data_IF_382164252940
#
_entry.id   IF_382164252940
#
_cell.length_a   1.000
_cell.length_b   1.000
_cell.length_c   1.000
_cell.angle_alpha   90.00
_cell.angle_beta   90.00
_cell.angle_gamma   90.00
#
_symmetry.space_group_name_H-M   'P 1'
#
loop_
_entity.id
_entity.type
_entity.pdbx_description
1 polymer ?
#
# COMPACT_ATOMS: atom_id res chain seq x y z
N UNK A 1 23.07 4.15 -2.90
CA UNK A 1 24.12 4.17 -1.47
C UNK A 1 22.84 3.44 -0.34
N UNK A 2 23.12 2.42 0.43
CA UNK A 2 22.36 1.82 1.43
C UNK A 2 23.13 2.52 3.00
N UNK A 3 22.50 3.61 3.62
CA UNK A 3 22.49 3.94 4.60
C UNK A 3 21.76 3.32 5.96
N UNK A 4 22.39 2.42 7.13
CA UNK A 4 22.24 2.17 8.11
C UNK A 4 22.12 3.57 9.17
N UNK A 5 21.15 3.24 10.51
CA UNK A 5 21.06 3.95 11.33
C UNK A 5 20.54 3.33 12.56
N UNK A 6 21.19 3.82 13.58
CA UNK A 6 20.77 3.08 15.53
C UNK A 6 19.19 3.52 15.48
N UNK A 7 18.93 3.16 16.68
CA UNK A 7 17.53 2.88 17.36
C UNK A 7 16.93 4.44 17.54
N UNK A 8 18.22 5.83 17.46
CA UNK A 8 17.63 7.03 17.27
C UNK A 8 18.02 7.73 16.03
N UNK A 9 18.13 7.24 14.95
CA UNK A 9 18.02 7.57 13.32
C UNK A 9 19.67 8.21 13.56
N UNK A 10 20.62 7.61 14.41
CA UNK A 10 22.27 8.42 14.13
C UNK A 10 22.40 7.32 12.97
N UNK A 11 22.77 8.08 11.58
CA UNK A 11 23.80 7.35 10.76
C UNK A 11 24.90 6.59 11.59
N UNK A 12 24.99 5.30 11.10
CA UNK A 12 26.04 4.51 11.65
C UNK A 12 27.16 4.39 10.11
N UNK A 13 28.18 4.03 10.41
CA UNK A 13 29.42 4.18 9.16
C UNK A 13 28.86 3.20 8.10
N UNK A 14 29.08 3.49 6.68
CA UNK A 14 28.95 3.14 5.96
C UNK A 14 29.27 1.53 5.58
N UNK A 15 28.57 0.81 5.70
CA UNK A 15 28.65 -0.87 5.40
C UNK A 15 28.97 -1.27 4.33
N UNK A 16 29.80 -2.14 3.48
CA UNK A 16 30.02 -3.31 2.54
C UNK A 16 29.20 -4.08 2.96
N UNK A 17 28.30 -4.00 1.49
CA UNK A 17 27.28 -5.41 0.99
C UNK A 17 27.63 -6.45 0.02
N UNK A 18 27.29 -7.27 0.02
CA UNK A 18 27.65 -8.45 -1.12
C UNK A 18 26.09 -8.17 -2.11
N UNK A 19 25.17 -8.42 -1.34
CA UNK A 19 24.04 -8.14 -2.19
C UNK A 19 22.95 -7.35 -1.24
N UNK A 20 21.98 -6.71 -1.96
CA UNK A 20 20.71 -5.63 -1.04
C UNK A 20 19.78 -6.18 -2.60
N UNK A 21 18.34 -6.93 -1.74
CA UNK A 21 17.38 -6.92 -2.54
C UNK A 21 16.69 -5.77 -2.00
N UNK A 22 16.01 -4.62 -2.73
CA UNK A 22 15.07 -3.64 -2.28
C UNK A 22 13.69 -4.35 -3.40
N UNK A 23 12.56 -4.29 -2.39
CA UNK A 23 11.55 -4.68 -3.28
C UNK A 23 10.50 -3.67 -2.76
N UNK A 24 9.70 -2.91 -3.61
CA UNK A 24 9.18 -1.70 -3.34
C UNK A 24 7.81 -2.59 -3.98
N UNK A 25 6.45 -2.32 -3.03
CA UNK A 25 5.22 -2.45 -3.39
C UNK A 25 4.39 -1.36 -3.60
N UNK A 26 3.07 -1.90 -4.64
CA UNK A 26 1.99 -0.87 -4.49
C UNK A 26 0.84 -0.75 -3.81
N UNK A 27 0.52 -1.86 -3.48
CA UNK A 27 -0.52 -2.38 -2.75
C UNK A 27 -0.19 -2.93 -1.22
N UNK A 28 0.95 -3.06 -0.88
CA UNK A 28 1.14 -3.37 0.65
C UNK A 28 2.84 -2.96 0.74
N UNK A 29 3.28 -2.77 2.11
CA UNK A 29 4.56 -2.54 2.55
C UNK A 29 5.35 -3.39 1.64
N UNK A 30 6.48 -2.59 1.02
CA UNK A 30 7.49 -3.58 0.34
C UNK A 30 8.75 -4.08 1.53
N UNK A 31 9.27 -4.51 1.14
CA UNK A 31 10.43 -5.55 1.94
C UNK A 31 12.23 -5.35 1.77
N UNK A 32 12.73 -5.77 2.41
CA UNK A 32 14.43 -5.53 1.94
C UNK A 32 15.18 -6.92 2.57
N UNK A 33 16.40 -7.12 2.01
CA UNK A 33 17.65 -8.34 2.42
C UNK A 33 18.50 -7.48 1.89
N UNK A 34 19.71 -7.69 2.91
CA UNK A 34 20.79 -7.58 2.71
C UNK A 34 21.81 -8.59 3.37
N UNK A 35 22.94 -8.96 2.38
CA UNK A 35 23.98 -9.96 2.70
C UNK A 35 24.96 -9.08 2.81
N UNK A 36 25.91 -9.05 3.37
CA UNK A 36 27.01 -8.82 4.05
C UNK A 36 27.88 -9.57 5.14
N UNK A 37 29.46 -9.50 5.14
CA UNK A 37 30.65 -10.30 5.85
C UNK A 37 29.80 -10.01 7.23
N UNK A 38 30.20 -10.70 8.05
CA UNK A 38 30.19 -10.85 9.52
C UNK A 38 30.82 -9.56 10.11
N UNK A 39 31.91 -9.41 10.18
CA UNK A 39 32.97 -8.32 10.15
C UNK A 39 32.18 -7.23 9.77
N UNK A 40 31.63 -6.89 9.15
CA UNK A 40 31.07 -5.27 8.44
C UNK A 40 29.80 -5.06 8.99
N UNK A 41 29.23 -6.12 10.24
CA UNK A 41 27.74 -6.12 10.84
C UNK A 41 28.08 -5.15 11.86
N UNK A 42 26.82 -4.05 11.95
CA UNK A 42 26.96 -3.79 13.07
C UNK A 42 25.51 -3.55 13.36
N UNK A 43 25.69 -3.91 14.89
CA UNK A 43 24.37 -4.68 15.89
C UNK A 43 23.63 -3.44 16.57
N UNK A 44 24.00 -2.29 16.08
CA UNK A 44 23.14 -1.35 16.49
C UNK A 44 22.50 -1.01 15.82
N UNK A 45 22.70 -1.12 14.16
CA UNK A 45 21.83 -0.96 13.64
C UNK A 45 20.17 -1.37 13.41
N UNK A 46 19.13 -0.18 13.64
CA UNK A 46 17.41 -0.84 13.56
C UNK A 46 17.20 -0.29 11.77
N UNK A 47 17.61 0.70 11.83
CA UNK A 47 16.89 1.07 9.99
C UNK A 47 17.71 0.95 9.32
N UNK A 48 17.72 1.12 7.81
CA UNK A 48 17.91 1.54 6.61
C UNK A 48 17.60 2.29 5.57
N UNK A 49 18.21 2.93 4.77
CA UNK A 49 17.65 3.59 3.50
C UNK A 49 18.24 3.21 2.27
N UNK A 50 17.90 3.38 1.10
CA UNK A 50 18.56 3.14 0.28
C UNK A 50 18.31 4.36 -0.34
N UNK A 51 19.58 5.42 -0.72
CA UNK A 51 19.57 7.27 -0.88
C UNK A 51 18.13 6.95 -2.55
N UNK A 52 17.99 8.10 -2.12
CA UNK A 52 16.90 8.46 -3.58
C UNK A 52 15.90 7.59 -3.56
N UNK A 53 15.63 6.47 -2.57
CA UNK A 53 14.08 6.25 -2.16
C UNK A 53 13.41 6.59 -0.74
N UNK A 54 11.92 6.54 -0.86
CA UNK A 54 11.17 7.42 0.06
C UNK A 54 10.82 6.77 1.22
N UNK A 55 11.22 5.51 0.95
CA UNK A 55 11.08 4.62 2.26
C UNK A 55 12.06 4.24 3.38
N UNK A 56 11.76 3.97 4.73
CA UNK A 56 12.70 3.19 5.33
C UNK A 56 12.56 2.45 5.78
N UNK A 57 13.54 1.58 5.75
CA UNK A 57 13.27 0.01 5.87
C UNK A 57 13.81 -0.36 7.54
N UNK A 58 12.96 -1.04 8.22
CA UNK A 58 13.07 -1.29 9.60
C UNK A 58 13.49 -2.85 9.46
N UNK A 59 14.76 -2.83 10.35
CA UNK A 59 15.12 -3.92 10.34
C UNK A 59 14.41 -4.99 11.61
N UNK A 60 13.96 -6.24 11.32
CA UNK A 60 13.11 -7.19 12.36
C UNK A 60 13.94 -8.47 12.32
N UNK A 61 14.84 -8.89 11.17
CA UNK A 61 15.40 -10.34 11.47
C UNK A 61 17.01 -10.28 11.11
N UNK A 62 17.89 -10.73 11.47
CA UNK A 62 19.11 -10.77 11.55
C UNK A 62 19.59 -12.44 11.67
N UNK A 63 20.49 -13.29 10.28
CA UNK A 63 21.14 -14.35 10.56
C UNK A 63 22.09 -13.81 10.03
N UNK A 64 23.02 -14.77 11.33
CA UNK A 64 24.44 -15.14 11.41
C UNK A 64 24.48 -16.67 11.15
N UNK A 65 25.47 -16.75 9.85
CA UNK A 65 25.68 -17.76 9.38
C UNK A 65 27.34 -18.05 9.32
N UNK A 66 28.61 -19.40 9.74
CA UNK A 66 29.32 -19.40 9.26
C UNK A 66 29.72 -20.63 8.75
N UNK A 67 30.00 -20.22 7.60
CA UNK A 67 30.03 -21.49 6.23
C UNK A 67 32.21 -21.54 6.25
N UNK A 68 32.45 -22.49 6.11
CA UNK A 68 33.70 -22.74 5.48
C UNK A 68 34.83 -21.24 4.59
N UNK A 69 33.45 -20.40 3.83
CA UNK A 69 33.91 -19.69 3.33
C UNK A 69 34.05 -17.84 4.18
N UNK A 70 33.99 -18.43 5.25
CA UNK A 70 33.56 -17.34 6.14
C UNK A 70 32.00 -17.19 6.83
N UNK A 71 32.29 -15.95 7.70
CA UNK A 71 30.80 -15.65 8.53
C UNK A 71 30.25 -14.98 7.90
N UNK A 72 29.06 -15.01 7.44
CA UNK A 72 27.85 -14.12 6.34
C UNK A 72 26.45 -13.81 7.88
N UNK A 73 26.21 -12.38 7.55
CA UNK A 73 25.36 -11.86 8.04
C UNK A 73 24.29 -11.51 6.82
N UNK A 74 23.13 -12.13 6.88
CA UNK A 74 21.68 -11.69 6.37
C UNK A 74 20.78 -10.81 7.44
N UNK A 75 20.19 -9.46 6.93
CA UNK A 75 19.67 -8.74 7.56
C UNK A 75 18.41 -8.39 6.78
N UNK A 76 17.28 -8.52 7.17
CA UNK A 76 16.06 -8.52 6.25
C UNK A 76 14.92 -7.99 7.30
N UNK A 77 13.96 -7.60 6.74
CA UNK A 77 13.01 -6.16 7.31
C UNK A 77 11.82 -5.47 6.15
N UNK A 78 10.85 -4.81 6.87
CA UNK A 78 9.92 -4.60 5.73
C UNK A 78 10.01 -3.13 5.79
N UNK A 79 9.38 -2.17 4.80
CA UNK A 79 9.38 -1.05 4.86
C UNK A 79 8.61 -0.15 5.88
N UNK A 80 8.56 1.38 6.34
CA UNK A 80 7.90 1.49 7.50
C UNK A 80 6.64 1.58 7.58
N UNK A 81 5.89 1.62 6.08
CA UNK A 81 4.48 1.22 6.02
C UNK A 81 3.73 0.03 6.94
N UNK A 82 4.78 -0.63 7.00
CA UNK A 82 4.57 -2.52 7.83
C UNK A 82 3.60 -1.71 9.42
N UNK A 83 4.70 -1.02 9.82
CA UNK A 83 4.34 -0.35 11.45
C UNK A 83 2.43 0.09 11.66
N UNK A 84 2.16 0.48 10.18
CA UNK A 84 0.80 1.29 10.04
C UNK A 84 -0.34 -0.20 10.61
N UNK A 85 0.23 -1.90 9.93
CA UNK A 85 -0.70 -3.17 10.25
C UNK A 85 -0.73 -3.11 11.97
N UNK A 86 0.09 -2.58 12.68
CA UNK A 86 -0.21 -2.94 14.21
C UNK A 86 -1.25 -1.48 15.08
N UNK A 87 -1.36 -0.59 14.00
CA UNK A 87 -2.02 -0.01 14.69
C UNK A 87 -4.00 -0.19 14.41
N UNK A 88 -4.44 -0.21 15.22
CA UNK A 88 -6.06 -0.05 15.05
C UNK A 88 -6.75 1.02 14.51
N UNK A 89 -7.50 1.79 14.00
CA UNK A 89 -8.98 2.48 13.98
C UNK A 89 -9.31 2.79 15.26
N UNK A 90 -9.31 3.31 15.87
CA UNK A 90 -9.88 3.80 17.37
C UNK A 90 -11.63 3.44 17.06
N UNK A 91 -11.77 4.55 16.12
CA UNK A 91 -13.42 4.46 15.89
C UNK A 91 -13.64 4.33 14.24
N UNK A 92 -14.57 4.52 13.78
CA UNK A 92 -15.69 4.23 12.49
C UNK A 92 -15.23 5.79 12.02
N UNK A 93 -14.87 6.04 10.71
CA UNK A 93 -14.73 7.45 10.15
C UNK A 93 -15.48 7.37 9.15
N UNK A 94 -15.85 7.97 8.92
CA UNK A 94 -16.75 8.60 7.53
C UNK A 94 -15.84 9.68 6.85
N UNK A 95 -15.82 9.69 5.63
CA UNK A 95 -14.95 10.08 4.83
C UNK A 95 -15.47 10.86 3.37
N UNK A 96 -15.90 12.13 3.24
CA UNK A 96 -17.04 12.63 1.90
C UNK A 96 -15.89 13.57 1.23
N UNK A 97 -14.71 13.00 1.53
CA UNK A 97 -13.71 13.92 0.85
C UNK A 97 -12.37 13.57 -0.29
N UNK A 98 -12.19 14.44 -1.07
CA UNK A 98 -11.54 14.38 -2.04
C UNK A 98 -9.70 13.56 -1.45
N UNK A 99 -9.71 12.53 -2.42
CA UNK A 99 -9.03 11.00 -2.01
C UNK A 99 -7.53 11.07 -1.26
N UNK A 100 -6.79 12.43 -1.41
CA UNK A 100 -5.65 12.25 -0.94
C UNK A 100 -5.94 12.51 0.56
N UNK A 101 -6.65 13.90 0.46
CA UNK A 101 -7.10 14.47 2.18
C UNK A 101 -7.46 13.46 2.87
N UNK A 102 -8.45 12.29 2.46
CA UNK A 102 -8.90 11.05 3.19
C UNK A 102 -7.83 10.22 3.68
N UNK A 103 -6.76 10.40 2.73
CA UNK A 103 -5.56 9.24 3.09
C UNK A 103 -4.71 9.89 4.31
N UNK A 104 -4.43 11.56 3.92
CA UNK A 104 -4.10 11.93 5.49
C UNK A 104 -5.13 12.51 6.39
N UNK A 105 -6.65 12.52 6.52
CA UNK A 105 -7.24 12.28 7.31
C UNK A 105 -7.73 10.79 8.23
N UNK A 106 -7.30 9.59 7.39
CA UNK A 106 -6.99 8.98 8.31
C UNK A 106 -5.71 9.04 9.13
N UNK A 107 -4.99 9.38 8.56
CA UNK A 107 -3.28 8.98 9.08
C UNK A 107 -3.00 10.13 10.39
N UNK A 108 -4.00 11.16 9.93
CA UNK A 108 -3.94 12.00 11.40
C UNK A 108 -4.90 11.53 12.49
N UNK A 109 -6.27 11.11 12.28
CA UNK A 109 -6.77 10.13 13.53
C UNK A 109 -6.31 8.44 13.81
N UNK A 110 -5.44 8.00 12.74
CA UNK A 110 -4.60 6.86 13.79
C UNK A 110 -3.26 8.00 14.38
N UNK A 111 -3.03 8.69 14.03
CA UNK A 111 -2.52 9.88 15.05
C UNK A 111 -2.84 10.49 16.31
N UNK A 112 -3.53 10.52 16.68
CA UNK A 112 -4.44 11.14 17.37
C UNK A 112 -4.65 9.99 18.70
N UNK A 113 -4.74 9.13 18.12
CA UNK A 113 -5.65 7.97 19.25
C UNK A 113 -4.53 7.44 19.53
N UNK A 114 -3.72 6.47 18.64
CA UNK A 114 -3.26 5.45 18.97
C UNK A 114 -1.39 5.30 19.18
N UNK A 115 -1.14 6.47 17.93
CA UNK A 115 0.52 6.60 18.26
C UNK A 115 0.64 7.65 19.21
N UNK A 116 0.06 8.15 20.02
CA UNK A 116 0.15 9.29 21.26
C UNK A 116 1.29 9.24 21.64
N UNK A 117 1.96 8.51 21.45
CA UNK A 117 3.02 8.50 22.62
C UNK A 117 4.27 8.78 21.42
N UNK A 118 3.99 8.26 20.13
CA UNK A 118 5.00 8.31 18.77
C UNK A 118 3.88 9.58 18.05
N UNK A 119 3.96 11.02 18.48
CA UNK A 119 3.67 12.11 17.66
C UNK A 119 3.90 11.57 15.98
N UNK A 120 3.25 11.42 15.08
CA UNK A 120 3.68 11.62 14.13
C UNK A 120 2.97 12.88 13.67
N UNK A 121 3.05 13.86 13.02
CA UNK A 121 3.33 14.80 11.97
C UNK A 121 3.01 14.27 10.93
N UNK A 122 1.80 14.43 10.22
CA UNK A 122 1.49 14.92 8.96
C UNK A 122 1.98 16.39 9.13
N UNK A 123 2.93 16.05 8.78
CA UNK A 123 3.69 17.38 8.68
C UNK A 123 3.37 18.26 7.70
N UNK A 124 2.47 18.91 7.41
CA UNK A 124 2.43 19.99 6.24
C UNK A 124 2.99 19.41 5.32
N UNK A 125 1.82 20.47 4.11
CA UNK A 125 2.00 19.91 2.78
C UNK A 125 3.42 20.45 1.76
N UNK A 126 4.78 20.23 2.84
CA UNK A 126 5.70 20.30 2.53
C UNK A 126 6.73 18.97 1.31
N UNK A 127 6.19 19.27 -0.03
CA UNK A 127 7.07 18.81 -0.83
C UNK A 127 7.79 17.88 -0.51
N UNK A 128 7.50 16.32 -0.86
CA UNK A 128 8.30 15.52 -0.21
C UNK A 128 9.45 15.43 -0.75
N UNK A 129 10.81 14.74 -0.30
CA UNK A 129 12.42 15.17 -1.39
C UNK A 129 11.70 14.72 -2.64
N UNK A 130 12.64 15.30 -3.15
CA UNK A 130 12.15 14.85 -5.01
C UNK A 130 12.52 13.77 -5.40
N UNK A 131 11.92 12.53 -5.46
CA UNK A 131 12.55 11.47 -5.77
C UNK A 131 12.21 11.44 -7.44
N UNK A 132 13.75 11.50 -7.97
CA UNK A 132 13.64 11.35 -9.38
C UNK A 132 11.98 10.34 -9.88
N UNK A 133 11.83 11.05 -11.07
CA UNK A 133 10.34 10.38 -11.67
C UNK A 133 9.29 10.02 -11.19
N UNK A 134 9.19 10.53 -9.58
CA UNK A 134 7.83 10.54 -8.79
C UNK A 134 6.85 12.16 -9.21
N UNK A 135 6.09 12.17 -9.40
CA UNK A 135 4.84 12.82 -9.32
C UNK A 135 3.99 12.79 -8.10
N UNK A 136 4.58 13.43 -7.41
CA UNK A 136 3.65 13.62 -6.07
C UNK A 136 2.63 14.72 -6.54
N UNK A 137 1.37 14.01 -6.43
CA UNK A 137 0.45 14.26 -6.49
C UNK A 137 -0.44 15.82 -5.69
N UNK A 138 -0.81 16.37 -6.52
CA UNK A 138 -1.26 18.40 -5.95
C UNK A 138 -2.62 17.35 -5.13
N UNK A 139 -2.28 17.49 -3.74
CA UNK A 139 -3.55 17.02 -2.84
C UNK A 139 -4.70 17.85 -2.96
N UNK A 140 -4.66 19.31 -3.83
CA UNK A 140 -6.00 19.76 -3.96
C UNK A 140 -6.50 19.76 -5.56
N UNK A 141 -5.53 18.78 -5.90
CA UNK A 141 -6.16 18.69 -7.41
C UNK A 141 -7.32 18.65 -7.74
N UNK A 142 -7.80 19.39 -8.67
CA UNK A 142 -9.16 19.38 -9.22
C UNK A 142 -9.80 17.95 -10.09
N UNK A 143 -8.85 17.50 -10.21
CA UNK A 143 -8.95 16.13 -10.94
C UNK A 143 -9.22 14.64 -9.75
N UNK A 144 -8.60 14.93 -8.39
CA UNK A 144 -9.19 13.87 -7.49
C UNK A 144 -10.65 13.82 -7.37
N UNK A 145 -11.37 12.66 -7.63
CA UNK A 145 -12.83 12.59 -7.32
C UNK A 145 -13.16 12.45 -5.67
N UNK A 146 -14.39 12.74 -5.77
CA UNK A 146 -14.97 12.90 -4.33
C UNK A 146 -15.00 11.77 -3.64
N UNK A 147 -13.85 11.07 -2.54
CA UNK A 147 -14.86 10.09 -1.44
C UNK A 147 -15.49 9.59 -0.63
N UNK A 148 -16.47 8.81 -0.91
CA UNK A 148 -17.59 8.80 0.18
C UNK A 148 -17.70 7.00 0.85
N UNK A 149 -16.87 7.07 1.46
CA UNK A 149 -16.44 5.74 1.90
C UNK A 149 -16.13 5.58 3.63
N UNK A 150 -16.56 4.26 4.34
CA UNK A 150 -16.93 4.31 6.16
C UNK A 150 -15.95 3.55 5.92
N UNK A 151 -14.79 4.18 7.05
CA UNK A 151 -13.83 3.05 7.61
C UNK A 151 -14.18 2.61 8.89
N UNK A 152 -13.89 1.60 9.08
CA UNK A 152 -14.42 0.58 10.33
C UNK A 152 -13.27 0.58 11.25
N UNK A 153 -13.91 1.15 12.80
CA UNK A 153 -12.82 1.07 14.06
C UNK A 153 -12.94 -0.80 14.04
N UNK A 154 -11.32 -0.81 14.38
CA UNK A 154 -11.19 -2.24 14.87
C UNK A 154 -10.50 -2.58 13.52
N UNK A 155 -10.73 -1.96 12.89
CA UNK A 155 -9.49 -2.21 11.52
C UNK A 155 -8.17 -2.10 11.47
N UNK A 156 -7.19 -2.86 11.22
CA UNK A 156 -5.78 -2.21 10.83
C UNK A 156 -5.47 -1.20 10.05
N UNK A 157 -4.88 0.05 10.51
CA UNK A 157 -4.12 0.87 9.38
C UNK A 157 -3.86 0.87 8.25
N UNK A 158 -2.69 0.31 8.49
CA UNK A 158 -2.28 -0.27 6.58
C UNK A 158 -3.60 -0.66 5.64
N UNK A 159 -4.21 -1.86 6.42
CA UNK A 159 -5.35 -2.09 5.33
C UNK A 159 -6.06 -0.89 4.98
N UNK A 160 -7.05 -0.27 5.66
CA UNK A 160 -7.94 0.71 5.69
C UNK A 160 -7.16 1.89 4.56
N UNK A 161 -5.97 2.32 5.10
CA UNK A 161 -5.21 3.12 3.78
C UNK A 161 -5.10 2.30 2.70
N UNK A 162 -4.49 1.20 2.44
CA UNK A 162 -4.54 0.52 0.86
C UNK A 162 -5.56 0.26 0.13
N UNK A 163 -6.58 0.21 1.75
CA UNK A 163 -8.07 0.19 0.47
C UNK A 163 -8.63 1.56 0.07
N UNK A 164 -8.42 2.76 1.02
CA UNK A 164 -8.89 4.01 0.12
C UNK A 164 -8.05 4.18 -0.69
N UNK A 165 -6.49 3.85 -0.55
CA UNK A 165 -5.65 3.80 -1.93
C UNK A 165 -6.03 3.31 -3.15
N UNK A 166 -6.55 2.04 -3.02
CA UNK A 166 -6.85 1.39 -4.24
C UNK A 166 -8.04 1.81 -5.25
N UNK A 167 -8.97 2.25 -4.51
CA UNK A 167 -10.12 3.25 -4.81
C UNK A 167 -9.76 4.42 -5.87
N UNK A 168 -8.38 4.84 -5.71
CA UNK A 168 -8.25 6.16 -6.62
C UNK A 168 -6.98 6.01 -7.11
N UNK A 169 -6.37 4.41 -7.51
CA UNK A 169 -4.92 4.11 -8.27
C UNK A 169 -3.85 4.81 -7.64
N UNK A 170 -3.94 4.99 -6.03
CA UNK A 170 -3.13 5.45 -5.27
C UNK A 170 -2.09 4.83 -4.56
N UNK A 171 -0.71 4.52 -3.65
CA UNK A 171 -0.41 4.26 -2.72
C UNK A 171 0.52 4.97 -1.63
N UNK A 172 0.84 4.29 -0.82
CA UNK A 172 1.25 4.84 0.18
C UNK A 172 2.91 4.90 0.19
N UNK A 173 3.83 5.64 0.74
CA UNK A 173 4.77 5.61 1.28
C UNK A 173 5.37 6.18 2.66
N UNK A 174 6.43 5.56 3.36
CA UNK A 174 6.37 6.12 4.81
C UNK A 174 7.78 5.79 5.31
N UNK A 175 8.35 7.78 5.41
CA UNK A 175 9.50 7.92 5.79
C UNK A 175 9.63 7.76 7.29
N UNK A 176 11.04 7.05 8.13
CA UNK A 176 10.90 7.33 9.41
C UNK A 176 11.49 8.20 9.81
N UNK A 177 11.22 9.77 10.07
CA UNK A 177 12.19 11.06 10.76
C UNK A 177 12.43 10.83 11.78
N UNK A 178 13.92 11.64 11.79
CA UNK A 178 14.54 11.89 13.05
C UNK A 178 13.47 12.63 14.12
N UNK A 179 13.27 12.06 15.15
CA UNK A 179 12.87 13.05 16.79
C UNK A 179 13.14 12.28 17.69
N UNK A 180 13.87 13.21 19.00
CA UNK A 180 14.00 12.83 19.91
C UNK A 180 13.17 13.85 21.05
N UNK A 181 11.97 12.86 22.16
CA UNK A 181 11.93 13.93 23.21
C UNK A 181 12.51 14.09 24.28
N UNK A 182 12.76 15.41 24.85
CA UNK A 182 13.84 15.01 26.42
C UNK A 182 12.17 15.37 27.30
N UNK A 183 12.18 14.03 27.99
CA UNK A 183 11.79 13.77 29.32
C UNK A 183 12.96 14.05 30.29
N UNK A 184 12.07 14.60 31.40
CA UNK A 184 12.40 14.77 32.64
C UNK A 184 12.01 13.56 33.43
N UNK A 185 13.12 12.92 33.73
CA UNK A 185 12.71 12.07 34.83
C UNK A 185 13.18 12.25 36.47
N UNK A 186 12.09 12.26 37.38
CA UNK A 186 11.98 12.90 38.59
C UNK A 186 12.68 11.95 39.69
N UNK A 187 13.94 11.41 40.09
CA UNK A 187 14.67 10.45 40.45
C UNK A 187 15.02 11.05 41.99
N UNK A 188 14.43 11.35 43.11
CA UNK A 188 15.10 11.66 43.90
C UNK A 188 15.59 13.08 44.03
N UNK A 189 14.89 14.43 44.24
CA UNK A 189 15.63 15.60 43.96
C UNK A 189 16.26 15.96 42.69
N UNK A 190 16.99 15.00 42.10
CA UNK A 190 17.70 14.96 40.88
C UNK A 190 16.74 15.11 39.45
N UNK A 191 16.72 16.08 38.62
CA UNK A 191 16.60 16.12 37.16
C UNK A 191 17.07 15.49 36.17
N UNK A 192 16.73 14.05 35.72
CA UNK A 192 17.32 13.61 34.84
C UNK A 192 17.29 13.47 33.45
N UNK A 193 17.54 14.45 32.43
CA UNK A 193 17.41 14.33 31.30
C UNK A 193 17.47 13.09 30.52
N UNK A 194 16.52 12.09 30.46
CA UNK A 194 16.24 11.15 29.48
C UNK A 194 15.58 11.41 28.07
N UNK A 195 16.94 11.34 26.72
CA UNK A 195 16.46 11.45 25.46
C UNK A 195 15.79 9.93 25.02
N UNK A 196 15.12 9.82 24.53
CA UNK A 196 13.62 8.87 24.23
C UNK A 196 13.46 9.08 22.93
N UNK A 197 13.76 7.72 21.84
CA UNK A 197 13.78 7.96 20.56
C UNK A 197 11.91 7.99 20.70
N UNK A 198 11.84 9.48 19.89
CA UNK A 198 10.50 9.82 19.19
C UNK A 198 10.69 9.77 17.14
N UNK A 199 9.66 8.61 16.83
CA UNK A 199 9.50 8.51 15.75
C UNK A 199 8.42 9.41 14.83
N UNK A 200 8.90 10.38 14.16
CA UNK A 200 7.99 11.17 12.88
C UNK A 200 7.74 10.33 11.70
N UNK A 201 6.73 9.60 11.59
CA UNK A 201 6.46 9.08 10.25
C UNK A 201 5.82 9.84 9.37
N UNK A 202 6.67 10.15 8.56
CA UNK A 202 5.95 11.21 7.17
C UNK A 202 5.16 9.88 6.32
N UNK A 203 3.97 10.57 6.04
CA UNK A 203 3.26 9.47 4.94
C UNK A 203 3.04 10.33 3.51
N UNK A 204 3.28 10.12 2.33
CA UNK A 204 3.14 10.86 1.08
C UNK A 204 2.51 9.58 0.28
N UNK A 205 1.03 10.38 0.09
CA UNK A 205 0.41 9.96 -1.29
C UNK A 205 1.63 9.58 -2.52
N UNK A 206 1.65 8.31 -3.22
CA UNK A 206 2.09 7.86 -3.94
C UNK A 206 0.93 7.80 -5.40
N UNK A 207 1.04 8.56 -6.92
CA UNK A 207 0.57 8.53 -7.84
C UNK A 207 1.49 8.30 -9.21
N UNK A 208 1.09 7.14 -9.87
CA UNK A 208 1.44 6.99 -10.73
C UNK A 208 1.63 7.44 -12.29
N UNK A 209 2.19 7.76 -13.20
CA UNK A 209 2.05 8.70 -14.03
C UNK A 209 1.46 7.52 -15.35
N UNK A 210 0.60 7.82 -16.29
CA UNK A 210 0.45 7.28 -17.54
C UNK A 210 1.49 7.83 -18.62
N UNK A 211 1.90 6.61 -18.86
CA UNK A 211 3.13 5.77 -19.72
C UNK A 211 3.30 5.21 -21.02
N UNK A 212 1.83 5.06 -20.77
CA UNK A 212 1.64 4.26 -22.34
C UNK A 212 2.66 4.24 -23.82
N UNK A 213 2.30 5.39 -24.08
CA UNK A 213 2.98 5.64 -25.05
C UNK A 213 4.34 6.09 -25.28
N UNK A 214 4.88 6.23 -24.22
CA UNK A 214 6.40 6.16 -23.93
C UNK A 214 7.18 5.39 -23.42
N UNK A 215 6.76 3.95 -22.67
CA UNK A 215 7.38 3.65 -21.79
C UNK A 215 7.01 2.45 -22.41
N UNK A 216 7.71 1.39 -23.53
CA UNK A 216 7.06 0.12 -24.05
C UNK A 216 8.15 -0.89 -23.59
N UNK A 217 7.95 -2.21 -23.20
CA UNK A 217 8.76 -2.99 -22.74
C UNK A 217 8.01 -4.32 -23.77
N UNK A 218 9.45 -4.73 -24.03
CA UNK A 218 9.25 -6.18 -24.84
C UNK A 218 10.62 -6.62 -25.38
N UNK A 219 10.95 -8.07 -25.94
CA UNK A 219 11.93 -8.88 -25.97
C UNK A 219 12.59 -8.11 -27.65
N UNK A 220 11.72 -8.21 -27.98
CA UNK A 220 12.03 -7.21 -29.80
C UNK A 220 12.24 -5.78 -29.53
N UNK A 221 12.04 -5.20 -28.92
CA UNK A 221 12.41 -3.64 -28.16
C UNK A 221 14.42 -4.44 -27.67
N UNK A 222 14.64 -5.04 -27.25
CA UNK A 222 16.17 -5.48 -26.33
C UNK A 222 16.25 -4.39 -25.54
N UNK A 223 15.07 -4.07 -24.70
CA UNK A 223 15.01 -3.53 -23.56
C UNK A 223 14.29 -4.64 -21.88
N UNK A 224 14.44 -5.68 -22.71
CA UNK A 224 13.71 -6.77 -21.58
C UNK A 224 14.47 -8.28 -21.60
N UNK A 225 15.10 -8.89 -20.82
CA UNK A 225 15.37 -10.09 -20.98
C UNK A 225 14.53 -11.09 -20.79
N UNK A 226 13.76 -11.10 -19.96
CA UNK A 226 12.36 -12.37 -19.89
C UNK A 226 10.98 -11.38 -19.92
N UNK A 227 9.83 -12.23 -20.17
CA UNK A 227 8.48 -11.93 -19.63
C UNK A 227 7.70 -12.73 -19.39
N UNK A 228 7.06 -12.82 -18.61
CA UNK A 228 6.62 -13.94 -17.97
C UNK A 228 5.07 -13.52 -17.61
N UNK A 229 3.93 -14.00 -18.49
CA UNK A 229 2.41 -13.57 -18.39
C UNK A 229 1.75 -14.61 -17.88
N UNK A 230 1.20 -13.97 -16.41
CA UNK A 230 -0.15 -15.10 -15.93
C UNK A 230 -1.12 -14.71 -15.80
N UNK A 231 -2.16 -15.64 -16.55
CA UNK A 231 -3.71 -14.91 -16.49
C UNK A 231 -4.17 -15.78 -15.40
N UNK A 232 -4.90 -15.79 -14.51
CA UNK A 232 -5.61 -16.18 -13.53
C UNK A 232 -7.20 -15.63 -13.77
N UNK A 233 -8.46 -16.53 -13.80
CA UNK A 233 -9.78 -16.30 -13.24
C UNK A 233 -10.18 -17.08 -12.33
N UNK A 234 -9.42 -17.83 -12.26
CA UNK A 234 -9.91 -18.73 -10.86
C UNK A 234 -11.01 -18.18 -10.13
N UNK A 235 -10.70 -17.02 -9.33
CA UNK A 235 -11.38 -16.10 -8.34
C UNK A 235 -12.40 -15.30 -8.70
N UNK A 236 -12.63 -15.44 -10.21
CA UNK A 236 -13.30 -14.30 -10.69
C UNK A 236 -14.96 -15.02 -10.16
N UNK A 237 -15.72 -12.81 -10.00
CA UNK A 237 -16.99 -13.44 -9.76
C UNK A 237 -17.25 -12.05 -11.13
N UNK A 238 -18.99 -12.42 -11.33
CA UNK A 238 -19.73 -11.35 -12.31
C UNK A 238 -19.78 -10.14 -11.66
N UNK A 239 -20.91 -10.40 -10.19
CA UNK A 239 -21.30 -9.13 -9.68
C UNK A 239 -20.98 -9.40 -8.40
N UNK A 240 -20.47 -8.31 -7.68
CA UNK A 240 -20.97 -8.06 -6.08
C UNK A 240 -21.92 -7.61 -5.69
N UNK A 241 -22.93 -8.22 -4.66
CA UNK A 241 -23.98 -7.41 -4.22
C UNK A 241 -23.22 -7.21 -2.79
N UNK A 242 -23.25 -5.82 -2.14
CA UNK A 242 -23.49 -5.30 -1.15
C UNK A 242 -25.06 -5.39 -0.25
N UNK A 243 -25.13 -6.14 1.35
CA UNK A 243 -26.55 -5.96 1.45
C UNK A 243 -26.18 -5.43 2.72
N UNK A 244 -27.25 -4.38 3.30
CA UNK A 244 -27.51 -3.88 4.25
C UNK A 244 -28.68 -3.69 5.02
N UNK A 245 -28.96 -4.49 5.84
CA UNK A 245 -30.22 -4.23 6.65
C UNK A 245 -30.27 -2.90 7.58
N UNK A 246 -31.70 -2.33 7.31
CA UNK A 246 -31.92 -0.83 8.42
C UNK A 246 -32.92 -0.96 9.29
N UNK A 247 -33.13 -0.48 10.18
CA UNK A 247 -34.27 0.06 11.31
C UNK A 247 -35.12 0.54 10.83
N UNK A 248 -34.51 1.09 10.18
CA UNK A 248 -35.55 2.28 9.76
C UNK A 248 -36.32 1.96 8.34
N UNK A 249 -37.59 2.03 8.19
CA UNK A 249 -38.15 2.15 6.39
C UNK A 249 -38.54 3.24 5.51
N UNK A 250 -38.56 3.20 4.71
CA UNK A 250 -39.32 4.41 3.49
C UNK A 250 -37.99 4.27 2.93
N UNK A 251 -37.11 3.80 2.64
CA UNK A 251 -35.98 4.06 1.61
C UNK A 251 -36.10 3.48 0.29
N UNK A 252 -36.06 4.55 -1.16
CA UNK A 252 -36.18 4.31 -2.40
C UNK A 252 -35.68 2.40 -2.41
N UNK A 253 -35.94 2.39 -3.34
CA UNK A 253 -35.92 0.58 -4.05
C UNK A 253 -35.48 -0.32 -3.16
N UNK A 254 -35.92 -0.16 -1.57
CA UNK A 254 -36.37 -1.19 -0.53
C UNK A 254 -36.76 -2.58 -0.93
N UNK A 255 -36.44 -3.38 0.11
CA UNK A 255 -36.93 -4.88 -0.22
C UNK A 255 -37.18 -4.93 1.67
N UNK A 256 -38.66 -5.19 1.40
CA UNK A 256 -39.17 -5.60 3.39
C UNK A 256 -38.19 -6.63 3.65
N UNK A 257 -37.91 -7.20 4.40
CA UNK A 257 -37.91 -8.46 5.41
C UNK A 257 -37.89 -8.77 6.71
N UNK A 258 -38.63 -9.25 7.40
CA UNK A 258 -39.06 -9.48 8.67
C UNK A 258 -38.30 -10.37 9.20
N UNK A 259 -37.75 -10.03 10.62
CA UNK A 259 -37.01 -10.45 11.81
C UNK A 259 -37.92 -11.73 12.22
N UNK A 260 -37.07 -12.74 13.32
CA UNK A 260 -37.25 -13.70 13.82
C UNK A 260 -38.77 -13.36 15.01
N UNK A 261 -38.45 -11.66 15.66
CA UNK A 261 -39.26 -11.35 16.37
C UNK A 261 -40.92 -10.13 15.40
N UNK A 262 -40.93 -10.68 14.20
CA UNK A 262 -41.69 -9.81 13.82
C UNK A 262 -41.77 -8.41 12.95
N UNK A 263 -40.54 -8.41 13.46
CA UNK A 263 -40.28 -6.73 13.60
C UNK A 263 -40.06 -6.69 11.49
N UNK A 264 -40.81 -5.29 10.95
CA UNK A 264 -40.17 -4.83 9.39
C UNK A 264 -39.16 -4.61 9.53
N UNK A 265 -38.27 -4.43 8.64
CA UNK A 265 -36.67 -3.84 8.14
C UNK A 265 -36.97 -3.72 7.15
N UNK A 266 -36.19 -2.58 6.52
CA UNK A 266 -35.63 -2.24 4.77
C UNK A 266 -34.16 -3.25 4.73
N UNK A 267 -34.19 -3.92 3.78
CA UNK A 267 -32.77 -4.23 2.84
C UNK A 267 -32.81 -3.62 1.49
N UNK A 268 -31.40 -3.21 2.16
CA UNK A 268 -30.90 -2.11 0.71
C UNK A 268 -29.74 -3.08 0.34
N UNK A 269 -30.00 -2.94 -0.85
CA UNK A 269 -28.50 -3.77 -1.67
C UNK A 269 -28.20 -2.96 -2.69
N UNK A 270 -27.26 -2.66 -3.31
CA UNK A 270 -26.00 -1.79 -4.22
C UNK A 270 -25.61 -2.89 -4.35
N UNK A 271 -25.00 -2.79 -6.19
CA UNK A 271 -24.35 -3.98 -7.00
C UNK A 271 -23.37 -3.01 -7.42
N UNK A 272 -22.30 -3.60 -8.05
CA UNK A 272 -20.90 -2.98 -8.63
C UNK A 272 -20.79 -4.53 -9.29
N UNK A 273 -20.84 -3.95 -10.72
CA UNK A 273 -21.13 -4.62 -11.60
C UNK A 273 -19.50 -3.72 -12.76
N UNK A 274 -18.09 -4.07 -12.94
CA UNK A 274 -17.37 -3.12 -14.15
C UNK A 274 -17.92 -3.91 -15.75
N UNK A 275 -18.62 -3.16 -16.29
CA UNK A 275 -19.09 -3.21 -17.40
C UNK A 275 -17.81 -3.43 -18.28
N UNK A 276 -16.63 -2.42 -18.21
CA UNK A 276 -15.34 -2.34 -19.13
C UNK A 276 -14.62 -3.70 -19.18
N UNK A 277 -14.63 -4.39 -17.64
CA UNK A 277 -14.13 -6.11 -17.88
C UNK A 277 -15.14 -6.99 -17.20
N UNK A 278 -16.48 -6.89 -17.76
CA UNK A 278 -17.27 -7.79 -17.53
C UNK A 278 -16.79 -8.77 -18.12
N UNK A 279 -16.39 -10.54 -17.72
CA UNK A 279 -16.78 -11.62 -18.85
C UNK A 279 -18.09 -11.80 -19.03
N UNK A 280 -17.80 -12.03 -20.73
CA UNK A 280 -18.43 -12.19 -21.53
C UNK A 280 -19.88 -13.73 -21.20
N UNK A 281 -19.26 -14.63 -20.21
CA UNK A 281 -20.07 -15.47 -20.25
C UNK A 281 -20.09 -15.32 -18.29
N UNK A 282 -21.24 -14.68 -17.59
CA UNK A 282 -21.65 -14.67 -16.48
C UNK A 282 -21.84 -15.68 -16.05
N UNK A 283 -22.67 -16.96 -16.58
CA UNK A 283 -22.66 -18.54 -15.92
C UNK A 283 -21.49 -19.09 -15.51
N UNK A 284 -20.21 -18.41 -16.27
CA UNK A 284 -18.96 -19.40 -15.48
C UNK A 284 -18.23 -18.62 -14.42
N UNK A 285 -19.16 -17.27 -14.05
CA UNK A 285 -18.52 -16.56 -13.04
C UNK A 285 -19.81 -16.16 -11.76
N UNK A 286 -19.85 -16.96 -10.75
CA UNK A 286 -20.56 -17.20 -9.59
C UNK A 286 -20.78 -15.26 -9.20
N UNK A 287 -21.87 -14.97 -8.72
CA UNK A 287 -22.58 -13.58 -7.96
C UNK A 287 -21.70 -14.16 -6.20
N UNK A 288 -21.22 -12.82 -5.97
CA UNK A 288 -20.83 -12.64 -4.67
C UNK A 288 -21.74 -11.86 -4.02
N UNK A 289 -21.96 -12.52 -2.84
CA UNK A 289 -23.09 -11.18 -2.02
C UNK A 289 -22.03 -10.90 -0.48
N UNK A 290 -22.10 -9.87 -0.22
CA UNK A 290 -21.38 -9.32 0.76
C UNK A 290 -22.58 -8.68 2.05
N UNK A 291 -21.96 -8.75 3.39
CA UNK A 291 -22.89 -8.28 4.44
C UNK A 291 -22.19 -6.32 3.92
N UNK A 292 -22.86 -5.51 4.08
CA UNK A 292 -22.45 -4.24 3.93
C UNK A 292 -22.52 -3.66 5.10
N UNK A 293 -21.01 -2.77 5.60
CA UNK A 293 -20.67 -2.57 6.82
C UNK A 293 -20.86 -0.69 6.94
N UNK A 294 -21.89 -0.10 6.74
CA UNK A 294 -22.32 1.36 6.94
C UNK A 294 -22.12 1.60 8.56
N UNK A 295 -20.88 1.87 8.88
CA UNK A 295 -20.73 2.76 9.92
C UNK A 295 -20.54 4.03 10.62
N UNK A 296 -20.64 4.60 11.41
CA UNK A 296 -20.82 6.01 11.22
C UNK A 296 -21.19 6.91 10.82
N UNK A 297 -22.69 6.22 10.39
CA UNK A 297 -23.73 7.37 9.80
C UNK A 297 -24.99 6.61 10.35
N UNK A 298 -25.85 7.81 10.74
CA UNK A 298 -27.27 7.07 11.29
C UNK A 298 -28.11 6.56 9.92
N UNK A 299 -28.35 5.26 10.07
CA UNK A 299 -29.50 4.46 9.07
C UNK A 299 -30.91 4.89 9.05
N UNK A 300 -30.48 6.52 8.42
CA UNK A 300 -31.66 6.74 8.25
C UNK A 300 -32.42 6.96 7.17
N UNK A 301 -33.31 7.39 6.13
CA UNK A 301 -33.76 7.60 5.22
C UNK A 301 -33.27 9.01 4.58
N UNK A 302 -32.66 9.97 5.38
CA UNK A 302 -32.37 11.25 5.03
C UNK A 302 -30.73 11.20 4.40
N UNK A 303 -29.87 10.00 4.70
CA UNK A 303 -29.10 9.14 4.58
C UNK A 303 -28.74 8.48 3.31
N UNK A 304 -29.94 8.48 2.35
CA UNK A 304 -30.25 6.75 1.87
C UNK A 304 -29.39 7.11 0.67
N UNK A 305 -28.08 8.55 0.46
CA UNK A 305 -27.28 8.16 -1.32
C UNK A 305 -26.17 7.62 -0.47
N UNK A 306 -25.95 8.50 1.13
CA UNK A 306 -24.35 8.14 1.13
C UNK A 306 -24.55 6.89 1.97
N UNK A 307 -25.37 6.27 2.29
CA UNK A 307 -25.47 4.87 2.64
C UNK A 307 -25.30 4.15 1.33
N UNK A 308 -25.64 4.11 0.53
CA UNK A 308 -26.13 3.00 -1.21
C UNK A 308 -24.46 3.70 -2.06
N UNK A 309 -23.82 4.73 -1.55
CA UNK A 309 -22.90 5.13 -2.13
C UNK A 309 -21.74 3.90 -1.85
N UNK A 310 -21.93 4.32 -0.10
CA UNK A 310 -20.66 3.72 0.60
C UNK A 310 -20.80 2.03 0.22
N UNK A 311 -22.16 1.51 0.26
CA UNK A 311 -21.96 -0.34 -0.16
C UNK A 311 -22.12 -0.19 -1.58
N UNK A 312 -21.62 0.52 -2.38
CA UNK A 312 -21.35 0.33 -3.71
C UNK A 312 -19.88 0.53 -3.64
N UNK A 313 -19.63 1.32 -2.66
CA UNK A 313 -17.62 1.39 -2.52
C UNK A 313 -17.17 -0.08 -2.33
N UNK A 314 -17.73 -0.43 -1.44
CA UNK A 314 -17.52 -1.77 -0.76
C UNK A 314 -17.86 -2.83 -1.75
N UNK A 315 -18.87 -2.64 -2.56
CA UNK A 315 -18.56 -3.94 -3.51
C UNK A 315 -18.15 -3.79 -4.99
N UNK A 316 -17.49 -2.73 -5.03
CA UNK A 316 -16.46 -2.13 -5.92
C UNK A 316 -15.10 -2.40 -5.35
N UNK A 317 -14.79 -2.82 -4.00
CA UNK A 317 -13.45 -3.31 -3.64
C UNK A 317 -13.50 -4.50 -3.54
N UNK A 318 -14.88 -5.22 -3.12
CA UNK A 318 -14.82 -6.51 -3.37
C UNK A 318 -14.84 -7.18 -4.70
N UNK A 319 -15.42 -6.50 -5.93
CA UNK A 319 -15.02 -6.99 -7.53
C UNK A 319 -13.58 -7.02 -7.93
N UNK A 320 -12.75 -5.82 -7.29
CA UNK A 320 -11.36 -5.79 -7.46
C UNK A 320 -10.75 -6.82 -6.88
N UNK A 321 -10.97 -6.92 -5.45
CA UNK A 321 -10.15 -8.26 -5.00
C UNK A 321 -10.91 -9.70 -5.84
N UNK A 322 -11.64 -10.22 -6.65
CA UNK A 322 -12.08 -10.95 -6.95
C UNK A 322 -11.89 -10.71 -8.18
N UNK A 323 -11.02 -9.58 -9.19
CA UNK A 323 -11.46 -9.44 -10.69
C UNK A 323 -10.50 -10.90 -11.25
N UNK A 324 -10.20 -10.97 -12.54
CA UNK A 324 -9.49 -11.83 -13.50
C UNK A 324 -8.06 -11.36 -13.08
N UNK A 325 -6.85 -11.90 -13.03
CA UNK A 325 -5.28 -11.60 -12.16
C UNK A 325 -4.52 -11.61 -13.75
N UNK A 326 -4.21 -10.52 -14.18
CA UNK A 326 -3.16 -10.39 -15.28
C UNK A 326 -1.73 -9.83 -14.40
N UNK A 327 -1.15 -10.56 -14.37
CA UNK A 327 0.51 -10.61 -13.74
C UNK A 327 1.61 -10.86 -14.24
N UNK A 328 2.32 -9.50 -15.24
CA UNK A 328 3.66 -9.51 -15.91
C UNK A 328 4.53 -9.27 -15.48
N UNK A 329 5.10 -10.35 -15.10
CA UNK A 329 6.68 -10.16 -14.39
C UNK A 329 7.81 -10.08 -15.73
N UNK A 330 8.38 -8.94 -15.54
CA UNK A 330 9.73 -8.47 -16.51
C UNK A 330 11.06 -8.03 -15.93
N UNK A 331 11.86 -8.74 -16.67
CA UNK A 331 13.34 -8.28 -16.26
C UNK A 331 13.82 -7.12 -17.47
N UNK A 332 13.63 -6.38 -16.48
CA UNK A 332 14.50 -5.24 -17.54
C UNK A 332 16.07 -4.86 -17.71
N UNK A 333 16.11 -4.98 -18.73
CA UNK A 333 17.53 -4.58 -19.17
C UNK A 333 17.52 -3.01 -19.29
N UNK A 334 18.37 -2.09 -18.02
CA UNK A 334 18.18 -0.94 -17.88
C UNK A 334 19.11 -0.09 -19.04
N UNK A 335 19.05 -0.06 -20.25
CA UNK A 335 19.72 0.31 -21.64
C UNK A 335 18.80 1.18 -22.13
N UNK A 336 17.39 1.30 -22.35
CA UNK A 336 16.66 2.28 -23.09
C UNK A 336 15.91 2.86 -22.04
N UNK A 337 15.12 2.80 -20.66
CA UNK A 337 14.50 2.89 -20.16
C UNK A 337 15.32 2.66 -18.98
N UNK A 338 15.68 4.13 -18.01
CA UNK A 338 15.93 3.84 -16.72
C UNK A 338 14.93 3.95 -16.04
N UNK A 339 14.95 3.04 -14.81
CA UNK A 339 14.15 3.01 -13.22
C UNK A 339 14.22 4.25 -12.48
N UNK A 340 13.50 4.99 -12.23
CA UNK A 340 13.54 6.55 -11.44
C UNK A 340 13.65 7.26 -12.40
N UNK A 341 14.15 6.78 -13.72
CA UNK A 341 14.20 8.56 -14.62
C UNK A 341 13.16 8.53 -15.28
N UNK A 342 13.10 6.91 -16.10
CA UNK A 342 11.91 7.33 -17.34
C UNK A 342 10.76 6.44 -16.62
N UNK A 343 10.92 5.95 -15.57
CA UNK A 343 9.47 4.77 -14.95
C UNK A 343 9.78 4.26 -13.36
N UNK A 344 8.48 4.39 -12.67
CA UNK A 344 8.28 3.97 -11.17
C UNK A 344 7.53 3.67 -11.15
N UNK A 345 7.42 2.63 -9.65
CA UNK A 345 6.39 1.76 -8.98
C UNK A 345 5.06 3.10 -9.18
N UNK A 346 4.36 2.33 -9.53
CA UNK A 346 2.80 2.69 -9.84
C UNK A 346 2.57 3.21 -11.07
N UNK A 347 3.52 3.64 -12.03
CA UNK A 347 3.40 3.69 -13.63
C UNK A 347 2.56 3.10 -14.51
N UNK A 348 2.20 3.54 -15.32
CA UNK A 348 1.28 2.73 -16.23
C UNK A 348 2.12 2.43 -17.34
N UNK A 349 2.81 1.48 -17.93
CA UNK A 349 3.29 1.08 -18.99
C UNK A 349 2.79 0.08 -20.08
N UNK A 350 3.19 0.31 -21.13
CA UNK A 350 3.10 -0.95 -22.34
C UNK A 350 3.78 -2.04 -22.35
N UNK A 351 3.28 -3.24 -22.46
CA UNK A 351 4.09 -4.50 -22.72
C UNK A 351 3.85 -5.13 -24.39
N UNK A 352 4.72 -5.68 -24.95
CA UNK A 352 4.49 -6.10 -26.09
C UNK A 352 5.09 -7.52 -25.86
N UNK A 353 4.02 -8.60 -26.23
CA UNK A 353 4.49 -10.01 -26.39
C UNK A 353 4.58 -10.26 -28.23
N UNK A 354 5.38 -9.95 -28.58
CA UNK A 354 5.79 -9.82 -30.31
C UNK A 354 5.22 -11.67 -30.96
N UNK A 355 5.34 -12.54 -29.58
CA UNK A 355 5.19 -14.12 -30.67
C UNK A 355 3.69 -14.44 -30.63
N UNK A 356 3.24 -13.61 -29.94
CA UNK A 356 1.14 -14.08 -29.50
C UNK A 356 0.44 -12.86 -30.04
N UNK A 357 1.64 -11.38 -30.65
CA UNK A 357 0.67 -10.77 -31.22
C UNK A 357 -0.12 -9.78 -30.05
N UNK A 358 0.85 -9.70 -29.24
CA UNK A 358 -0.51 -8.80 -27.99
C UNK A 358 0.39 -7.59 -27.67
N UNK A 359 -0.03 -6.83 -27.22
CA UNK A 359 -0.14 -5.71 -26.46
C UNK A 359 -0.87 -5.22 -25.22
N UNK A 360 -0.40 -5.10 -23.75
CA UNK A 360 -1.15 -5.18 -23.15
C UNK A 360 -0.87 -4.02 -21.86
N UNK A 361 -1.72 -3.07 -21.44
CA UNK A 361 -1.22 -1.79 -20.65
C UNK A 361 -1.56 -2.23 -19.14
N UNK A 362 -0.30 -2.25 -18.65
CA UNK A 362 -0.35 -2.85 -16.73
C UNK A 362 0.12 -1.75 -16.13
N UNK A 363 -0.27 -1.45 -14.71
CA UNK A 363 0.59 -1.01 -13.46
C UNK A 363 1.62 -1.60 -13.12
N UNK A 364 2.81 -0.87 -12.84
CA UNK A 364 4.13 -1.70 -12.21
C UNK A 364 3.51 -1.60 -10.42
N UNK A 365 3.44 -2.85 -10.28
CA UNK A 365 2.89 -3.21 -9.06
C UNK A 365 4.33 -3.40 -7.99
N UNK A 366 5.41 -3.71 -8.52
CA UNK A 366 6.15 -3.93 -7.49
C UNK A 366 7.55 -3.79 -8.56
N UNK A 367 8.39 -3.26 -7.62
CA UNK A 367 9.71 -3.08 -8.10
C UNK A 367 10.77 -3.54 -7.34
N UNK A 368 11.57 -4.60 -7.84
CA UNK A 368 12.76 -5.32 -7.07
C UNK A 368 13.75 -4.97 -7.73
N UNK A 369 14.87 -4.13 -7.22
CA UNK A 369 16.42 -3.97 -7.31
C UNK A 369 16.93 -4.88 -6.39
N UNK A 370 17.61 -5.65 -7.45
CA UNK A 370 19.46 -6.06 -6.83
C UNK A 370 20.40 -5.71 -7.15
N UNK A 371 20.90 -5.28 -6.00
CA UNK A 371 22.23 -4.94 -5.63
C UNK A 371 23.35 -5.47 -5.56
N UNK A 372 24.16 -5.57 -6.75
CA UNK A 372 25.54 -6.17 -6.40
C UNK A 372 26.56 -5.59 -6.39
N UNK A 373 27.89 -5.53 -6.42
CA UNK A 373 28.93 -4.54 -6.15
C UNK A 373 29.07 -4.04 -7.61
N UNK A 374 28.66 -4.60 -8.71
CA UNK A 374 29.11 -4.12 -9.98
C UNK A 374 27.52 -3.67 -11.09
N UNK A 375 26.70 -4.19 -10.25
CA UNK A 375 25.46 -4.21 -10.98
C UNK A 375 24.07 -4.10 -10.04
N UNK A 376 23.39 -3.64 -11.26
CA UNK A 376 21.67 -3.65 -10.58
C UNK A 376 20.75 -3.84 -11.30
N UNK A 377 19.92 -5.07 -10.76
CA UNK A 377 18.71 -5.76 -11.69
C UNK A 377 17.70 -4.94 -11.13
N UNK A 378 16.94 -4.82 -12.38
CA UNK A 378 15.49 -4.31 -11.79
C UNK A 378 14.75 -5.33 -12.48
N UNK A 379 13.53 -5.74 -11.56
CA UNK A 379 12.74 -6.44 -12.18
C UNK A 379 11.18 -5.98 -11.26
N UNK A 380 10.16 -6.14 -12.60
CA UNK A 380 8.95 -5.72 -12.55
C UNK A 380 7.73 -6.88 -12.17
N UNK A 381 6.90 -6.56 -11.59
CA UNK A 381 6.16 -7.51 -11.64
C UNK A 381 4.89 -5.80 -11.77
N UNK A 382 4.03 -6.32 -13.12
CA UNK A 382 3.07 -5.69 -13.34
C UNK A 382 1.54 -6.06 -13.69
N UNK A 383 0.51 -5.44 -13.60
CA UNK A 383 -1.00 -6.33 -13.77
C UNK A 383 -2.14 -4.70 -13.23
N UNK A 384 -3.24 -5.68 -12.40
CA UNK A 384 -4.22 -4.83 -11.83
C UNK A 384 -4.38 -5.33 -10.34
N UNK A 385 -3.96 -3.93 -10.02
CA UNK A 385 -4.16 -3.58 -8.42
C UNK A 385 -4.91 -4.37 -7.55
N UNK A 386 -4.39 -5.57 -6.46
CA UNK A 386 -5.07 -6.43 -5.79
C UNK A 386 -4.42 -5.95 -4.06
N UNK A 387 -5.77 -5.84 -3.73
CA UNK A 387 -5.71 -6.09 -2.27
C UNK A 387 -5.26 -7.34 -1.60
N UNK A 388 -4.42 -7.16 -1.03
CA UNK A 388 -3.72 -8.29 -0.41
C UNK A 388 -4.39 -9.04 0.74
N UNK A 389 -4.63 -9.88 1.65
CA UNK A 389 -5.16 -9.88 2.86
C UNK A 389 -3.99 -10.22 3.88
N UNK A 390 -3.69 -9.05 4.57
CA UNK A 390 -2.54 -9.48 5.22
C UNK A 390 -3.02 -10.56 6.58
N UNK A 391 -2.82 -11.04 6.49
CA UNK A 391 -2.78 -12.67 7.21
C UNK A 391 -1.32 -11.90 8.40
N UNK A 392 -1.26 -11.41 9.37
CA UNK A 392 -0.54 -11.14 10.51
C UNK A 392 0.34 -12.66 10.83
N UNK A 393 1.63 -12.55 10.43
CA UNK A 393 2.28 -13.65 10.10
C UNK A 393 2.42 -13.95 12.03
N UNK A 394 1.76 -14.78 12.40
CA UNK A 394 1.67 -15.09 14.12
C UNK A 394 3.54 -15.43 13.83
N UNK A 395 4.27 -14.98 14.23
CA UNK A 395 5.55 -15.69 14.96
C UNK A 395 5.77 -16.54 15.89
#
# INVERSE_FOLDING_TARGET
>A
MIQFFDKFMNRLEDLDFIEVSWNRKWTEPGDFSIHLAAKDWNKHAKFVRNTGRPETGIIQKTVYEVTAQGAMVTVSGFFAEKVLSKVVLHSDENVNERGATVVFGLFANINSSALGQYSSHITDHSIPPSVPGQVWGDYDAEWMPELVYSFKGGTDAATSLYDACLLYGLSISVEVAETYKESVDWIEEWQRKIKEPHFLYKVYPLHGRDLRDKVIFGVGWANVSKIEYIYDDSGVVSIVEARQTMEETGFSKEELVTDEQGNTKSLIREFYIDEGNRPRDLDLYPKKVIQGNVSGIELKVSNESTIREQLRNQAKLEMLNNWKQETINVDVLQNTFYYLQDYNLGDICTIVLDDIEQMFTARIMEVKEVHRKNAVEVQLAMGTPRKQNYVALSI
#
